data_IF_025186679832
#
_entry.id   IF_025186679832
#
_cell.length_a   1.000
_cell.length_b   1.000
_cell.length_c   1.000
_cell.angle_alpha   90.00
_cell.angle_beta   90.00
_cell.angle_gamma   90.00
#
_symmetry.space_group_name_H-M   'P 1'
#
loop_
_entity.id
_entity.type
_entity.pdbx_description
1 polymer ?
#
# COMPACT_ATOMS: atom_id res chain seq x y z
N UNK A 1 -1.55 34.05 -8.13
CA UNK A 1 -0.66 34.45 -6.99
C UNK A 1 -1.52 35.15 -6.03
N UNK A 2 -1.40 34.99 -4.88
CA UNK A 2 -1.69 35.66 -3.63
C UNK A 2 -0.89 36.92 -3.34
N UNK A 3 -1.49 37.82 -3.20
CA UNK A 3 -0.81 39.43 -2.47
C UNK A 3 -0.21 38.48 -1.07
N UNK A 4 1.34 38.87 -0.99
CA UNK A 4 2.41 38.80 0.17
C UNK A 4 1.96 39.68 1.03
N UNK A 5 1.22 41.40 0.76
CA UNK A 5 0.98 41.83 1.97
C UNK A 5 -0.03 42.77 1.97
N UNK A 6 -1.45 42.90 2.18
CA UNK A 6 -2.85 43.37 1.85
C UNK A 6 -2.43 44.67 1.51
N UNK A 7 -3.27 45.27 0.51
CA UNK A 7 -2.93 46.91 -0.09
C UNK A 7 -4.49 47.16 -0.51
N UNK A 8 -4.29 48.28 -0.85
CA UNK A 8 -5.49 49.27 -0.68
C UNK A 8 -6.35 49.25 -1.46
N UNK A 9 -7.17 48.86 -1.94
CA UNK A 9 -8.26 48.96 -2.87
C UNK A 9 -8.86 49.85 -3.85
N UNK A 10 -8.90 51.56 -2.66
CA UNK A 10 -8.97 52.72 -3.30
C UNK A 10 -8.59 53.44 -4.45
N UNK A 11 -7.61 52.36 -4.90
CA UNK A 11 -5.95 52.54 -5.74
C UNK A 11 -7.15 52.89 -7.38
N UNK A 12 -8.14 51.88 -7.76
CA UNK A 12 -9.51 52.18 -8.33
C UNK A 12 -10.20 51.73 -8.01
N UNK A 13 -11.44 51.65 -9.26
CA UNK A 13 -13.07 51.59 -8.89
C UNK A 13 -12.69 49.94 -9.57
N UNK A 14 -12.68 48.85 -8.72
CA UNK A 14 -12.99 47.33 -8.95
C UNK A 14 -14.23 47.20 -9.52
N UNK A 15 -15.26 47.92 -8.90
CA UNK A 15 -16.96 47.68 -9.04
C UNK A 15 -17.13 47.34 -10.22
N UNK A 16 -16.81 47.44 -11.57
CA UNK A 16 -17.24 46.99 -12.59
C UNK A 16 -16.95 45.88 -13.45
N UNK A 17 -16.47 44.87 -12.84
CA UNK A 17 -15.73 43.22 -13.52
C UNK A 17 -16.18 42.65 -11.98
N UNK A 18 -16.76 41.00 -12.71
CA UNK A 18 -16.97 40.25 -11.54
C UNK A 18 -15.35 39.72 -11.12
N UNK A 19 -14.83 39.77 -10.25
CA UNK A 19 -13.73 39.52 -9.65
C UNK A 19 -14.06 37.98 -9.70
N UNK A 20 -12.72 36.79 -9.81
CA UNK A 20 -12.68 35.30 -9.41
C UNK A 20 -12.21 35.53 -7.98
N UNK A 21 -11.94 36.38 -7.29
CA UNK A 21 -11.80 36.25 -5.69
C UNK A 21 -11.88 38.28 -5.19
N UNK A 22 -12.92 38.01 -4.63
CA UNK A 22 -13.59 39.10 -4.23
C UNK A 22 -12.31 39.88 -2.63
N UNK A 23 -11.66 39.35 -2.48
CA UNK A 23 -10.40 39.54 -1.08
C UNK A 23 -9.23 39.45 -1.62
N UNK A 24 -9.35 39.43 -3.17
CA UNK A 24 -7.83 39.40 -3.94
C UNK A 24 -6.81 40.53 -3.14
N UNK A 25 -7.41 41.41 -2.62
CA UNK A 25 -6.15 42.29 -1.80
C UNK A 25 -5.89 41.71 -0.31
N UNK A 26 -6.28 40.71 0.17
CA UNK A 26 -6.03 40.26 1.19
C UNK A 26 -4.81 38.94 1.25
N UNK A 27 -4.26 39.00 2.13
CA UNK A 27 -3.06 37.01 1.82
C UNK A 27 -4.17 35.98 2.49
N UNK A 28 -4.15 35.30 1.69
CA UNK A 28 -5.05 33.66 2.24
C UNK A 28 -4.54 32.78 1.71
N UNK A 29 -5.11 31.51 2.45
CA UNK A 29 -4.71 30.03 2.08
C UNK A 29 -5.00 29.85 0.89
N UNK A 30 -4.12 28.49 0.48
CA UNK A 30 -5.05 28.71 -1.49
C UNK A 30 -5.32 27.34 -1.20
N UNK A 31 -6.73 27.57 -1.92
CA UNK A 31 -7.73 26.57 -1.50
C UNK A 31 -7.10 25.35 -2.87
N UNK A 32 -7.51 25.43 -4.09
CA UNK A 32 -7.20 25.08 -5.31
C UNK A 32 -5.77 25.16 -6.29
N UNK A 33 -5.17 24.46 -6.51
CA UNK A 33 -4.10 24.42 -7.89
C UNK A 33 -4.18 23.72 -8.97
N UNK A 34 -3.96 24.46 -9.90
CA UNK A 34 -4.13 24.22 -10.93
C UNK A 34 -3.13 23.92 -11.93
N UNK A 35 -3.34 22.41 -12.97
CA UNK A 35 -2.09 22.07 -13.37
C UNK A 35 -1.89 23.41 -14.79
N UNK A 36 -0.46 23.52 -15.38
CA UNK A 36 -0.34 24.57 -16.42
C UNK A 36 -0.58 24.07 -17.42
N UNK A 37 -1.35 22.72 -17.75
CA UNK A 37 -2.14 22.35 -19.21
C UNK A 37 -3.37 23.02 -19.13
N UNK A 38 -3.74 23.46 -17.97
CA UNK A 38 -5.59 24.14 -18.39
C UNK A 38 -4.96 25.18 -18.39
N UNK A 39 -3.98 26.31 -18.24
CA UNK A 39 -3.63 27.41 -18.34
C UNK A 39 -4.39 28.43 -19.53
N UNK A 40 -3.82 28.04 -20.98
CA UNK A 40 -4.34 28.59 -21.87
C UNK A 40 -6.11 28.36 -22.16
N UNK A 41 -6.49 27.66 -21.31
CA UNK A 41 -7.87 26.81 -21.52
C UNK A 41 -9.30 28.09 -20.67
N UNK A 42 -8.36 28.34 -19.16
CA UNK A 42 -9.00 28.90 -18.83
C UNK A 42 -9.24 30.25 -19.03
N UNK A 43 -8.46 31.30 -19.84
CA UNK A 43 -8.17 32.50 -20.18
C UNK A 43 -9.21 33.00 -21.31
N UNK A 44 -9.44 33.72 -20.74
CA UNK A 44 -11.37 34.71 -21.77
C UNK A 44 -10.77 35.82 -22.42
N UNK A 45 -11.25 36.30 -23.58
CA UNK A 45 -10.85 37.98 -23.96
C UNK A 45 -11.17 38.28 -22.93
N UNK A 46 -10.46 39.40 -22.81
CA UNK A 46 -10.68 40.65 -21.91
C UNK A 46 -9.07 40.80 -20.87
N UNK A 47 -8.83 42.28 -21.08
CA UNK A 47 -7.65 42.32 -20.09
C UNK A 47 -7.92 44.46 -20.03
N UNK A 48 -8.59 44.56 -19.09
CA UNK A 48 -8.02 45.63 -18.49
C UNK A 48 -7.06 46.48 -17.72
N UNK A 49 -6.08 47.34 -17.96
CA UNK A 49 -4.98 47.82 -17.27
C UNK A 49 -5.19 49.21 -16.05
N UNK A 50 -5.07 49.36 -14.89
CA UNK A 50 -5.29 49.79 -13.96
C UNK A 50 -4.58 51.34 -14.08
N UNK A 51 -5.07 52.47 -14.05
CA UNK A 51 -4.33 53.56 -14.31
C UNK A 51 -3.23 53.82 -13.42
N UNK A 52 -2.21 54.43 -13.49
CA UNK A 52 -1.17 54.46 -12.48
C UNK A 52 -1.08 53.85 -11.91
N UNK A 53 -1.08 52.59 -11.84
CA UNK A 53 -0.87 51.49 -11.47
C UNK A 53 0.32 50.02 -12.64
N UNK A 54 0.71 49.15 -12.19
CA UNK A 54 1.22 47.75 -13.30
C UNK A 54 0.07 46.68 -12.45
N UNK A 55 -1.16 47.38 -12.22
CA UNK A 55 -1.77 46.52 -12.33
C UNK A 55 -2.84 45.35 -13.61
N UNK A 56 -2.85 44.56 -14.03
CA UNK A 56 -3.73 44.33 -15.07
C UNK A 56 -4.55 43.06 -14.67
N UNK A 57 -5.86 43.29 -15.10
CA UNK A 57 -7.08 42.26 -15.02
C UNK A 57 -7.28 41.48 -15.73
N UNK A 58 -7.42 40.57 -15.88
CA UNK A 58 -7.28 39.07 -17.02
C UNK A 58 -8.61 38.13 -16.68
N UNK A 59 -9.56 38.21 -17.99
CA UNK A 59 -10.77 37.96 -17.66
C UNK A 59 -10.44 36.11 -17.59
N UNK A 60 -10.97 35.34 -16.70
CA UNK A 60 -10.97 33.81 -17.11
C UNK A 60 -12.26 33.09 -16.69
N UNK A 61 -12.40 32.21 -16.95
CA UNK A 61 -13.52 31.68 -16.53
C UNK A 61 -14.35 31.33 -15.03
N UNK A 62 -13.58 32.03 -14.34
CA UNK A 62 -13.77 31.96 -13.07
C UNK A 62 -13.95 33.71 -12.55
N UNK A 63 -13.71 34.64 -13.54
CA UNK A 63 -13.94 35.81 -13.41
C UNK A 63 -12.68 36.66 -13.92
N UNK A 64 -13.00 37.90 -13.24
CA UNK A 64 -11.23 38.73 -13.72
C UNK A 64 -10.20 38.05 -12.66
N UNK A 65 -8.89 38.14 -12.65
CA UNK A 65 -8.06 37.97 -11.90
C UNK A 65 -7.14 38.74 -11.86
N UNK A 66 -6.51 39.28 -10.63
CA UNK A 66 -5.71 40.43 -10.62
C UNK A 66 -4.35 40.10 -10.77
N UNK A 67 -3.45 41.09 -11.93
CA UNK A 67 -1.82 40.59 -11.79
C UNK A 67 -1.38 41.48 -11.72
N UNK A 68 0.38 41.54 -11.70
CA UNK A 68 1.16 42.88 -11.20
C UNK A 68 2.06 43.26 -10.78
N UNK A 69 1.99 44.29 -10.35
CA UNK A 69 3.04 45.04 -9.29
C UNK A 69 2.34 46.40 -8.96
N UNK A 70 2.51 46.88 -7.55
CA UNK A 70 1.83 48.16 -6.99
C UNK A 70 2.54 48.98 -6.56
N UNK A 71 3.26 50.16 -6.88
CA UNK A 71 4.14 51.19 -6.16
C UNK A 71 3.98 50.88 -4.30
N UNK A 72 5.02 50.10 -3.85
CA UNK A 72 5.11 49.79 -2.47
C UNK A 72 6.07 50.46 -2.12
N UNK A 73 5.93 51.40 -1.04
CA UNK A 73 6.78 52.26 -0.54
C UNK A 73 8.29 51.51 0.30
N UNK A 74 9.10 51.90 -0.09
CA UNK A 74 10.14 50.54 -0.20
C UNK A 74 10.66 50.37 1.62
N UNK A 75 10.14 48.92 1.77
CA UNK A 75 10.73 48.25 2.33
C UNK A 75 11.65 47.10 1.91
N UNK A 76 13.01 47.33 1.60
CA UNK A 76 13.58 45.83 0.79
C UNK A 76 13.88 44.84 2.05
N UNK A 77 12.56 44.28 2.11
CA UNK A 77 12.59 42.73 2.03
C UNK A 77 12.34 41.45 1.04
N UNK A 78 14.06 41.01 0.73
CA UNK A 78 14.27 40.42 -0.33
C UNK A 78 13.04 39.55 0.04
N UNK A 79 11.42 39.64 -1.16
CA UNK A 79 10.70 38.24 -0.51
C UNK A 79 11.02 36.91 -1.62
N UNK A 80 11.86 35.59 -0.78
CA UNK A 80 12.23 34.60 -1.53
C UNK A 80 10.83 33.28 -1.89
N UNK A 81 10.85 33.32 -2.71
CA UNK A 81 10.36 31.97 -3.35
C UNK A 81 10.57 30.56 -2.42
N UNK A 82 9.66 30.29 -1.75
CA UNK A 82 10.16 29.08 -0.74
C UNK A 82 10.52 27.92 -1.89
N UNK A 83 11.43 27.27 -2.42
CA UNK A 83 11.58 26.40 -3.03
C UNK A 83 12.38 25.59 -2.12
N UNK A 84 10.96 25.25 -1.07
CA UNK A 84 11.70 23.99 0.25
C UNK A 84 11.89 22.66 -0.85
N UNK A 85 13.10 22.58 -0.86
CA UNK A 85 13.90 21.07 -0.90
C UNK A 85 13.60 20.47 0.10
N UNK A 86 12.69 19.68 0.10
CA UNK A 86 12.15 18.76 1.25
C UNK A 86 12.15 17.55 0.90
N UNK A 87 13.54 17.15 1.64
CA UNK A 87 14.48 16.03 1.58
C UNK A 87 13.64 14.97 2.06
N UNK A 88 12.36 15.10 2.69
CA UNK A 88 11.54 14.36 3.24
C UNK A 88 10.87 14.10 2.46
N UNK A 89 10.42 14.79 1.22
CA UNK A 89 9.17 14.60 0.13
C UNK A 89 9.79 13.85 -0.68
N UNK A 90 11.72 14.07 -1.44
CA UNK A 90 11.99 13.23 -2.47
C UNK A 90 12.50 12.11 -1.39
N UNK A 91 12.48 11.47 -0.13
CA UNK A 91 12.95 10.32 0.10
C UNK A 91 11.18 10.00 0.23
N UNK A 92 10.20 10.50 0.44
CA UNK A 92 9.25 9.62 0.57
C UNK A 92 8.50 9.80 -0.32
N UNK A 93 8.78 10.30 -1.71
CA UNK A 93 8.83 9.87 -3.27
C UNK A 93 9.41 8.60 -3.35
N UNK A 94 10.95 8.66 -3.37
CA UNK A 94 11.76 7.51 -3.43
C UNK A 94 11.59 5.98 -3.51
N UNK A 95 10.80 6.08 -1.86
CA UNK A 95 10.55 4.63 -0.86
C UNK A 95 9.27 4.39 -1.77
N UNK A 96 8.10 5.28 -2.45
CA UNK A 96 6.81 5.24 -2.36
C UNK A 96 7.17 4.31 -4.07
N UNK A 97 7.90 5.21 -4.49
CA UNK A 97 8.08 4.45 -5.95
C UNK A 97 8.99 3.27 -5.90
N UNK A 98 9.64 2.99 -4.82
CA UNK A 98 10.26 1.60 -4.68
C UNK A 98 10.00 0.21 -4.19
N UNK A 99 8.67 0.54 -3.85
CA UNK A 99 7.30 -0.35 -2.95
C UNK A 99 6.74 -0.08 -4.29
N UNK A 100 6.49 0.48 -5.15
CA UNK A 100 5.00 0.55 -6.45
C UNK A 100 5.86 0.53 -7.52
N UNK A 101 7.09 0.54 -7.74
CA UNK A 101 8.05 -0.66 -8.80
C UNK A 101 8.21 -1.79 -8.19
N UNK A 102 7.23 -2.70 -8.66
CA UNK A 102 7.79 -3.77 -9.39
C UNK A 102 9.44 -4.37 -10.22
N UNK A 103 10.00 -3.85 -10.16
CA UNK A 103 11.31 -3.69 -10.91
C UNK A 103 11.84 -5.53 -10.88
N UNK A 104 11.77 -6.16 -11.95
CA UNK A 104 12.03 -7.43 -12.08
C UNK A 104 13.06 -7.68 -11.48
N UNK A 105 13.23 -8.40 -9.96
CA UNK A 105 14.13 -8.53 -9.24
C UNK A 105 15.59 -9.54 -9.98
N UNK A 106 16.58 -9.01 -10.71
CA UNK A 106 17.42 -9.95 -11.06
C UNK A 106 17.62 -11.01 -10.52
N UNK A 107 16.91 -12.26 -10.69
CA UNK A 107 16.73 -13.52 -10.66
C UNK A 107 18.33 -13.97 -9.91
N UNK A 108 18.80 -14.05 -8.82
CA UNK A 108 19.95 -14.18 -8.81
C UNK A 108 20.65 -15.64 -8.06
N UNK A 109 19.11 -16.48 -7.89
CA UNK A 109 19.83 -17.90 -7.27
C UNK A 109 18.72 -19.04 -8.21
N UNK A 110 18.98 -19.94 -8.65
CA UNK A 110 18.46 -21.06 -8.82
C UNK A 110 17.38 -21.73 -8.37
N UNK A 111 17.54 -21.81 -7.13
CA UNK A 111 15.98 -22.27 -6.06
C UNK A 111 15.10 -20.63 -6.44
N UNK A 112 15.13 -19.88 -6.30
CA UNK A 112 14.34 -18.94 -6.88
C UNK A 112 13.82 -18.84 -8.37
N UNK A 113 14.43 -19.23 -9.26
CA UNK A 113 14.26 -19.26 -10.80
C UNK A 113 13.22 -20.89 -10.83
N UNK A 114 13.66 -21.87 -9.97
CA UNK A 114 12.61 -22.77 -9.70
C UNK A 114 10.75 -22.65 -8.81
N UNK A 115 11.16 -22.13 -8.03
CA UNK A 115 10.47 -21.44 -7.31
C UNK A 115 8.88 -20.47 -8.26
N UNK A 116 9.69 -19.50 -9.30
CA UNK A 116 9.03 -19.02 -9.72
C UNK A 116 8.23 -19.66 -11.39
N UNK A 117 9.00 -20.34 -11.91
CA UNK A 117 8.49 -21.33 -12.64
C UNK A 117 7.55 -22.18 -12.56
N UNK A 118 7.85 -22.69 -11.25
CA UNK A 118 6.33 -23.44 -10.20
C UNK A 118 5.14 -22.43 -10.13
N UNK A 119 5.55 -21.39 -9.71
CA UNK A 119 4.29 -20.72 -9.27
C UNK A 119 3.58 -20.29 -10.11
N UNK A 120 4.36 -19.69 -11.50
CA UNK A 120 3.61 -19.42 -12.77
C UNK A 120 2.75 -20.76 -13.17
N UNK A 121 3.46 -22.03 -13.32
CA UNK A 121 2.97 -23.30 -14.02
C UNK A 121 1.78 -23.30 -13.11
N UNK A 122 1.64 -23.48 -11.58
CA UNK A 122 0.53 -24.04 -10.85
C UNK A 122 0.06 -23.52 -9.97
N UNK A 123 0.35 -21.72 -9.96
CA UNK A 123 -0.62 -21.10 -9.08
C UNK A 123 -2.52 -21.21 -9.96
N UNK A 124 -3.38 -20.91 -9.35
CA UNK A 124 -4.65 -20.75 -9.66
C UNK A 124 -5.67 -19.58 -8.64
N UNK A 125 -6.79 -19.41 -8.95
CA UNK A 125 -7.61 -18.56 -7.95
C UNK A 125 -8.92 -19.27 -7.86
N UNK A 126 -9.35 -18.87 -6.65
CA UNK A 126 -10.63 -20.07 -5.78
C UNK A 126 -11.64 -18.66 -6.45
N UNK A 127 -13.03 -19.25 -6.58
CA UNK A 127 -14.31 -18.35 -7.17
C UNK A 127 -13.87 -17.10 -6.22
N UNK A 128 -13.75 -16.97 -5.14
CA UNK A 128 -13.14 -15.67 -4.41
C UNK A 128 -12.31 -14.79 -4.64
N UNK A 129 -11.39 -15.61 -5.41
CA UNK A 129 -10.20 -14.93 -6.02
C UNK A 129 -8.74 -14.38 -5.11
N UNK A 130 -9.12 -15.26 -3.98
CA UNK A 130 -7.82 -15.83 -3.39
C UNK A 130 -7.04 -16.68 -4.17
N UNK A 131 -5.72 -16.77 -3.98
CA UNK A 131 -4.60 -17.42 -4.41
C UNK A 131 -4.52 -18.89 -3.97
N UNK A 132 -4.30 -20.02 -5.13
CA UNK A 132 -4.43 -21.24 -4.51
C UNK A 132 -2.72 -21.63 -5.21
N UNK A 133 -1.93 -21.91 -4.03
CA UNK A 133 -0.74 -22.39 -4.96
C UNK A 133 -0.37 -23.70 -4.21
N UNK A 134 0.40 -24.30 -5.32
CA UNK A 134 1.03 -25.82 -4.68
C UNK A 134 2.68 -25.08 -4.28
N UNK A 135 3.09 -26.09 -3.46
CA UNK A 135 4.05 -26.00 -2.95
C UNK A 135 5.15 -26.59 -3.57
N UNK A 136 6.54 -25.97 -3.87
CA UNK A 136 7.47 -26.60 -4.74
C UNK A 136 7.77 -28.06 -3.68
N UNK A 137 8.54 -28.96 -4.31
CA UNK A 137 9.45 -29.60 -3.67
C UNK A 137 11.10 -29.25 -3.52
N UNK A 138 11.97 -29.63 -2.34
CA UNK A 138 13.13 -28.93 -2.76
C UNK A 138 14.01 -30.24 -3.35
N UNK A 139 13.89 -31.18 -3.33
CA UNK A 139 14.41 -32.66 -3.64
C UNK A 139 13.53 -33.31 -4.11
N UNK A 140 13.90 -34.38 -4.96
CA UNK A 140 13.06 -35.60 -5.46
C UNK A 140 12.11 -36.07 -4.10
N UNK A 141 10.45 -35.91 -4.14
CA UNK A 141 9.95 -37.21 -2.49
C UNK A 141 10.25 -38.31 -2.36
N UNK A 142 11.04 -38.90 -3.69
CA UNK A 142 11.31 -40.46 -3.46
C UNK A 142 12.33 -40.18 -2.31
N UNK A 143 13.41 -39.56 -1.83
CA UNK A 143 14.06 -39.16 -0.36
C UNK A 143 13.30 -39.64 0.69
N UNK A 144 12.17 -39.34 0.52
CA UNK A 144 11.43 -39.58 2.29
C UNK A 144 11.93 -40.97 2.31
N UNK A 145 11.83 -41.94 1.56
CA UNK A 145 12.36 -43.74 1.88
C UNK A 145 11.05 -44.21 2.54
N UNK A 146 11.30 -44.79 3.95
CA UNK A 146 10.09 -45.74 4.64
C UNK A 146 9.80 -44.65 5.36
N UNK A 147 8.69 -43.81 4.81
CA UNK A 147 8.36 -42.43 6.23
C UNK A 147 7.27 -43.33 6.67
N UNK A 148 6.61 -44.31 6.55
CA UNK A 148 5.08 -45.43 7.09
C UNK A 148 5.78 -45.93 7.81
N UNK A 149 7.18 -46.45 8.02
CA UNK A 149 7.49 -47.16 9.39
C UNK A 149 7.56 -46.19 10.61
N UNK A 150 8.28 -45.22 10.51
CA UNK A 150 8.87 -44.16 10.87
C UNK A 150 7.61 -43.49 12.07
N UNK A 151 6.47 -42.76 10.79
CA UNK A 151 5.38 -42.75 11.50
C UNK A 151 4.52 -43.24 12.30
N UNK A 152 4.69 -44.95 12.09
CA UNK A 152 4.27 -45.99 12.50
C UNK A 152 4.55 -46.30 14.10
N UNK A 153 5.91 -46.00 13.78
CA UNK A 153 6.75 -46.10 15.20
C UNK A 153 6.46 -45.11 16.48
N UNK A 154 6.28 -43.72 15.54
CA UNK A 154 6.20 -42.54 16.56
C UNK A 154 4.67 -42.54 17.25
N UNK A 155 3.80 -43.47 16.46
CA UNK A 155 2.14 -43.44 16.67
C UNK A 155 2.21 -44.36 18.04
N UNK A 156 2.75 -45.44 17.96
CA UNK A 156 2.86 -46.31 18.94
C UNK A 156 3.33 -46.01 20.56
N UNK A 157 4.47 -44.63 20.11
CA UNK A 157 4.58 -44.08 21.58
C UNK A 157 3.84 -43.22 21.84
N UNK A 158 3.11 -42.28 21.03
CA UNK A 158 2.38 -41.29 21.19
C UNK A 158 1.08 -42.37 21.91
N UNK A 159 0.60 -43.24 21.34
CA UNK A 159 -0.70 -44.30 22.01
C UNK A 159 -0.32 -44.14 23.52
N UNK A 160 1.03 -44.94 23.65
CA UNK A 160 1.56 -45.52 25.08
C UNK A 160 1.52 -43.96 26.09
N UNK A 161 1.98 -43.14 25.49
CA UNK A 161 1.65 -41.82 26.36
C UNK A 161 0.10 -41.58 26.55
N UNK A 162 -0.35 -41.70 25.66
CA UNK A 162 -1.95 -41.40 26.09
C UNK A 162 -2.77 -42.02 26.92
N UNK A 163 -2.33 -43.41 26.56
CA UNK A 163 -3.03 -44.35 27.34
C UNK A 163 -2.66 -44.37 29.12
N UNK A 164 -1.48 -43.34 29.55
CA UNK A 164 -0.97 -43.37 30.54
C UNK A 164 -1.44 -41.81 31.12
N UNK A 165 -2.00 -40.97 30.40
CA UNK A 165 -2.03 -39.21 30.56
C UNK A 165 -3.70 -39.08 30.05
N UNK A 166 -4.53 -39.52 30.65
CA UNK A 166 -6.26 -39.33 30.00
C UNK A 166 -6.42 -38.02 29.79
N UNK A 167 -5.95 -37.16 30.43
CA UNK A 167 -6.74 -35.50 30.13
C UNK A 167 -5.59 -35.13 28.94
N UNK A 168 -4.79 -36.01 28.32
CA UNK A 168 -4.10 -35.48 27.39
C UNK A 168 -4.77 -36.29 26.39
N UNK A 169 -4.86 -37.45 26.59
CA UNK A 169 -6.18 -38.02 25.62
C UNK A 169 -7.20 -37.40 25.15
N UNK A 170 -8.10 -36.57 26.11
CA UNK A 170 -8.84 -36.09 25.95
C UNK A 170 -8.73 -34.94 24.85
N UNK A 171 -7.93 -34.12 25.23
CA UNK A 171 -7.25 -33.11 24.79
C UNK A 171 -7.19 -32.94 22.77
N UNK A 172 -6.47 -33.91 22.29
CA UNK A 172 -5.82 -34.84 21.81
C UNK A 172 -7.12 -35.34 20.64
N UNK A 173 -7.84 -35.82 21.17
CA UNK A 173 -8.73 -36.42 20.36
C UNK A 173 -9.96 -35.18 20.29
N UNK A 174 -10.30 -34.08 21.19
CA UNK A 174 -11.17 -33.16 20.75
C UNK A 174 -10.43 -32.11 19.89
N UNK A 175 -9.12 -32.38 19.97
CA UNK A 175 -8.29 -31.61 18.42
C UNK A 175 -8.37 -31.91 17.65
N UNK A 176 -8.30 -33.44 17.59
CA UNK A 176 -8.62 -34.00 15.84
C UNK A 176 -9.87 -33.97 15.41
N UNK A 177 -10.50 -33.65 16.53
CA UNK A 177 -12.35 -33.97 15.85
C UNK A 177 -12.66 -32.95 15.64
N UNK A 178 -11.99 -31.61 16.16
CA UNK A 178 -12.12 -30.51 15.43
C UNK A 178 -11.69 -30.01 14.42
N UNK A 179 -10.39 -30.37 14.09
CA UNK A 179 -9.39 -29.94 13.17
C UNK A 179 -10.33 -30.71 12.02
N UNK A 180 -10.85 -31.86 11.86
CA UNK A 180 -11.38 -32.87 10.84
C UNK A 180 -12.71 -31.57 10.54
N UNK A 181 -13.48 -31.09 11.31
CA UNK A 181 -14.41 -30.51 11.30
C UNK A 181 -14.45 -29.09 10.21
N UNK A 182 -13.76 -28.60 10.82
CA UNK A 182 -13.11 -27.22 10.20
C UNK A 182 -12.47 -27.68 8.90
N UNK A 183 -12.44 -28.96 8.45
CA UNK A 183 -12.19 -29.32 7.42
C UNK A 183 -10.29 -29.55 7.05
N UNK A 184 -9.52 -29.40 7.74
CA UNK A 184 -8.48 -29.23 7.45
C UNK A 184 -7.81 -30.42 7.52
N UNK A 185 -8.44 -31.58 7.80
CA UNK A 185 -8.20 -33.17 7.42
C UNK A 185 -8.70 -33.40 6.83
N UNK A 186 -8.98 -34.96 6.30
CA UNK A 186 -9.73 -35.82 5.70
C UNK A 186 -9.23 -37.33 5.97
N UNK A 187 -10.27 -38.11 5.94
CA UNK A 187 -9.84 -39.61 5.93
C UNK A 187 -9.42 -40.12 4.77
N UNK A 188 -8.36 -40.72 4.72
CA UNK A 188 -7.14 -41.14 3.30
C UNK A 188 -8.27 -42.76 2.88
N UNK A 189 -8.50 -42.65 1.55
CA UNK A 189 -8.26 -44.02 0.78
C UNK A 189 -7.19 -44.94 0.68
N UNK A 190 -7.18 -46.19 1.17
CA UNK A 190 -6.11 -46.83 1.53
C UNK A 190 -5.86 -47.86 -0.02
N UNK A 191 -6.33 -47.30 -1.01
CA UNK A 191 -6.47 -48.07 -2.04
C UNK A 191 -5.41 -47.38 -2.82
N UNK A 192 -4.81 -46.08 -2.27
CA UNK A 192 -3.99 -45.50 -2.85
C UNK A 192 -2.25 -45.86 -2.99
N UNK A 193 -1.64 -46.99 -3.31
CA UNK A 193 -0.60 -47.09 -2.82
C UNK A 193 0.51 -46.41 -3.34
N UNK A 194 0.17 -45.75 -4.12
CA UNK A 194 1.36 -44.97 -5.11
C UNK A 194 1.66 -43.32 -4.92
N UNK A 195 2.91 -43.37 -4.56
CA UNK A 195 2.95 -41.78 -3.74
C UNK A 195 2.55 -40.98 -2.46
N UNK A 196 2.29 -41.85 -1.74
CA UNK A 196 1.68 -41.47 -0.20
C UNK A 196 3.19 -41.36 0.81
N UNK A 197 2.95 -40.39 1.26
CA UNK A 197 3.87 -40.02 2.42
C UNK A 197 3.13 -39.81 3.73
N UNK A 198 3.85 -40.05 4.64
CA UNK A 198 3.54 -40.28 6.18
C UNK A 198 4.19 -39.45 6.80
N UNK A 199 3.83 -38.41 7.90
CA UNK A 199 4.19 -37.64 8.44
C UNK A 199 3.90 -37.51 9.93
N UNK A 200 4.91 -38.39 11.20
CA UNK A 200 4.45 -38.56 12.47
C UNK A 200 3.71 -37.50 12.82
N UNK A 201 2.28 -37.42 13.62
CA UNK A 201 1.70 -36.33 13.82
C UNK A 201 1.89 -36.05 15.51
N UNK A 202 2.69 -34.91 16.19
CA UNK A 202 2.98 -35.11 17.69
C UNK A 202 2.18 -34.19 18.03
N UNK A 203 1.60 -34.32 18.78
CA UNK A 203 0.77 -33.08 19.74
C UNK A 203 1.66 -32.28 20.74
N UNK A 204 1.65 -31.02 20.47
CA UNK A 204 2.33 -30.15 21.61
C UNK A 204 1.10 -30.03 22.55
N UNK A 205 1.33 -30.47 23.99
CA UNK A 205 0.58 -30.32 25.02
C UNK A 205 1.43 -29.43 25.80
N UNK A 206 1.03 -28.14 26.04
CA UNK A 206 1.09 -26.97 26.79
C UNK A 206 0.37 -26.71 28.29
N UNK A 207 0.78 -27.29 29.34
CA UNK A 207 0.47 -26.74 30.49
C UNK A 207 0.20 -25.45 30.68
N UNK A 208 -1.00 -24.83 30.95
CA UNK A 208 -1.11 -23.22 31.08
C UNK A 208 -0.18 -22.40 31.64
N UNK A 209 0.68 -21.73 30.62
CA UNK A 209 1.51 -21.04 31.82
C UNK A 209 0.86 -20.05 32.84
N UNK A 210 1.57 -21.00 34.06
CA UNK A 210 1.54 -19.50 35.44
C UNK A 210 1.29 -18.54 35.10
N UNK A 211 0.26 -17.47 34.73
CA UNK A 211 0.39 -16.38 34.41
C UNK A 211 1.61 -15.31 35.37
N UNK A 212 2.73 -14.41 35.36
CA UNK A 212 3.56 -13.81 35.67
C UNK A 212 2.90 -12.58 35.67
#
# INVERSE_FOLDING_TARGET
>A
MIPSQPFNVSLGNFSREKLADENFNIPGNIDLLLGAEIFYEILLPGQTNLLNTKLIFQNTVFGYIASGSIPVSSENKPHCGLIKDNVDLEKTMRRFWEIENVEPETIKNKETIICEEHFQKNHTRDSTGRYIVSMPFKKDPNCLGQSKDIALKKLNSLWNRLKREPNYLKLYRDFLKEYKELGHMQEVDEREECGMYFIPHLGVYRSDKKNK
#
